data_IF_053683583676
#
_entry.id   IF_053683583676
#
_cell.length_a   1.000
_cell.length_b   1.000
_cell.length_c   1.000
_cell.angle_alpha   90.00
_cell.angle_beta   90.00
_cell.angle_gamma   90.00
#
_symmetry.space_group_name_H-M   'P 1'
#
loop_
_entity.id
_entity.type
_entity.pdbx_description
1 polymer ?
#
# COMPACT_ATOMS: atom_id res chain seq x y z
N UNK A 1 22.84 -70.25 29.87
CA UNK A 1 22.79 -69.14 29.44
C UNK A 1 21.43 -68.37 29.69
N UNK A 2 21.25 -67.56 30.25
CA UNK A 2 19.94 -66.80 31.10
C UNK A 2 20.00 -65.29 30.03
N UNK A 3 18.98 -64.96 29.74
CA UNK A 3 19.26 -63.74 29.08
C UNK A 3 18.59 -62.67 29.82
N UNK A 4 19.49 -61.74 29.76
CA UNK A 4 18.99 -59.97 30.35
C UNK A 4 18.47 -59.75 29.71
N UNK A 5 16.88 -59.78 29.44
CA UNK A 5 16.42 -58.52 29.03
C UNK A 5 15.74 -57.54 29.66
N UNK A 6 16.77 -56.62 29.67
CA UNK A 6 16.34 -55.24 30.24
C UNK A 6 15.67 -54.15 29.40
N UNK A 7 14.20 -54.21 29.96
CA UNK A 7 12.97 -53.33 29.63
C UNK A 7 13.03 -52.23 29.75
N UNK A 8 13.54 -51.52 28.35
CA UNK A 8 13.73 -50.02 27.86
C UNK A 8 12.72 -50.01 27.70
N UNK A 9 11.80 -49.26 28.93
CA UNK A 9 9.68 -48.91 28.31
C UNK A 9 10.56 -47.86 27.50
N UNK A 10 10.09 -47.01 26.18
CA UNK A 10 9.83 -46.01 25.22
C UNK A 10 9.20 -44.76 25.66
N UNK A 11 9.85 -44.44 26.71
CA UNK A 11 9.08 -43.00 26.45
C UNK A 11 7.85 -42.36 25.67
N UNK A 12 6.96 -42.24 26.24
CA UNK A 12 6.03 -42.08 25.23
C UNK A 12 5.81 -40.03 25.22
N UNK A 13 6.28 -40.10 23.42
CA UNK A 13 6.02 -39.25 22.56
C UNK A 13 5.40 -37.26 23.74
N UNK A 14 4.58 -37.57 24.32
CA UNK A 14 4.20 -37.15 25.24
C UNK A 14 4.78 -36.58 26.18
N UNK A 15 5.37 -38.29 27.14
CA UNK A 15 6.16 -37.40 27.88
C UNK A 15 7.90 -36.74 27.86
N UNK A 16 8.53 -37.13 26.79
CA UNK A 16 9.50 -36.24 26.46
C UNK A 16 9.14 -34.89 25.91
N UNK A 17 8.04 -34.64 25.10
CA UNK A 17 7.72 -33.34 25.35
C UNK A 17 7.39 -32.91 26.44
N UNK A 18 6.64 -33.01 27.26
CA UNK A 18 6.29 -32.23 29.29
C UNK A 18 7.39 -32.36 29.98
N UNK A 19 9.10 -32.97 29.78
CA UNK A 19 9.71 -33.18 30.47
C UNK A 19 10.89 -31.93 29.95
N UNK A 20 10.97 -31.24 28.37
CA UNK A 20 11.77 -30.78 28.04
C UNK A 20 10.34 -29.75 27.25
N UNK A 21 10.08 -28.68 27.36
CA UNK A 21 9.54 -27.10 26.99
C UNK A 21 10.35 -26.74 26.25
N UNK A 22 10.13 -26.74 24.66
CA UNK A 22 11.23 -26.22 23.82
C UNK A 22 11.37 -24.56 24.21
N UNK A 23 12.96 -24.83 24.36
CA UNK A 23 13.52 -23.44 24.76
C UNK A 23 12.87 -21.96 24.30
N UNK A 24 12.57 -20.93 24.79
CA UNK A 24 12.16 -19.64 24.00
C UNK A 24 13.21 -19.45 22.81
N UNK A 25 13.03 -19.41 21.95
CA UNK A 25 13.74 -19.20 20.45
C UNK A 25 14.33 -17.75 20.43
N UNK A 26 15.24 -17.33 21.62
CA UNK A 26 16.07 -15.77 21.36
C UNK A 26 16.09 -15.04 19.99
N UNK A 27 16.40 -16.21 18.70
CA UNK A 27 16.66 -15.43 17.71
C UNK A 27 15.33 -14.66 16.97
N UNK A 28 14.35 -15.98 16.95
CA UNK A 28 13.00 -15.46 16.92
C UNK A 28 12.27 -14.02 17.70
N UNK A 29 12.55 -14.19 18.66
CA UNK A 29 12.22 -12.94 19.45
C UNK A 29 13.20 -11.93 19.28
N UNK A 30 14.43 -11.49 19.07
CA UNK A 30 15.18 -10.43 18.39
C UNK A 30 15.22 -9.94 17.26
N UNK A 31 14.45 -11.05 15.65
CA UNK A 31 14.23 -10.73 14.52
C UNK A 31 12.66 -9.86 14.85
N UNK A 32 11.66 -10.39 15.42
CA UNK A 32 10.58 -9.65 15.36
C UNK A 32 10.66 -8.34 16.32
N UNK A 33 11.63 -8.20 17.35
CA UNK A 33 11.94 -7.34 17.91
C UNK A 33 12.52 -5.77 17.14
N UNK A 34 13.40 -6.65 16.20
CA UNK A 34 13.84 -5.08 15.23
C UNK A 34 13.10 -5.18 13.87
N UNK A 35 12.54 -6.14 13.42
CA UNK A 35 11.34 -5.95 12.15
C UNK A 35 10.31 -4.79 13.20
N UNK A 36 9.43 -4.89 14.05
CA UNK A 36 9.00 -4.02 14.78
C UNK A 36 9.43 -2.62 15.17
N UNK A 37 10.37 -2.29 15.82
CA UNK A 37 11.42 -1.44 15.33
C UNK A 37 11.34 -0.51 14.19
N UNK A 38 11.37 -1.16 13.23
CA UNK A 38 11.38 -1.17 11.24
C UNK A 38 10.04 -0.73 11.19
N UNK A 39 9.23 -1.04 11.42
CA UNK A 39 8.08 -0.67 10.72
C UNK A 39 7.09 0.51 11.65
N UNK A 40 7.49 0.75 13.22
CA UNK A 40 7.19 2.03 14.00
C UNK A 40 7.99 3.01 13.67
N UNK A 41 9.55 2.89 13.17
CA UNK A 41 10.33 3.69 13.11
C UNK A 41 9.49 4.47 11.21
N UNK A 42 9.00 3.69 10.94
CA UNK A 42 9.17 3.57 8.93
C UNK A 42 7.41 4.40 9.32
N UNK A 43 6.60 4.28 9.97
CA UNK A 43 5.25 4.66 10.40
C UNK A 43 5.57 6.23 10.99
N UNK A 44 6.79 6.92 11.85
CA UNK A 44 6.82 7.53 12.44
C UNK A 44 7.35 8.28 11.52
N UNK A 45 8.22 8.20 10.11
CA UNK A 45 8.77 8.90 9.59
C UNK A 45 7.57 9.17 8.53
N UNK A 46 6.49 8.26 8.15
CA UNK A 46 5.83 8.89 7.00
C UNK A 46 5.00 9.59 7.66
N UNK A 47 4.07 10.00 9.17
CA UNK A 47 3.46 10.31 9.49
C UNK A 47 4.56 11.75 10.00
N UNK A 48 5.57 12.42 10.03
CA UNK A 48 5.96 13.27 10.25
C UNK A 48 6.54 13.96 8.76
N UNK A 49 6.84 12.79 8.07
CA UNK A 49 7.16 13.51 6.36
C UNK A 49 5.50 14.27 6.08
N UNK A 50 4.31 13.56 5.99
CA UNK A 50 3.25 14.13 5.40
C UNK A 50 2.73 15.35 7.12
N UNK A 51 3.27 15.58 8.02
CA UNK A 51 2.93 16.87 8.63
C UNK A 51 3.92 17.85 8.22
N UNK A 52 4.81 17.40 7.43
CA UNK A 52 6.42 18.42 7.13
C UNK A 52 5.45 18.94 6.06
N UNK A 53 4.97 17.76 4.76
CA UNK A 53 4.57 18.37 3.47
C UNK A 53 3.54 19.54 3.51
N UNK A 54 2.28 18.61 4.97
CA UNK A 54 1.32 19.92 5.00
C UNK A 54 1.84 21.36 5.64
N UNK A 55 2.55 21.30 6.67
CA UNK A 55 2.69 22.64 6.92
C UNK A 55 3.64 23.68 5.63
N UNK A 56 4.49 23.34 5.39
CA UNK A 56 4.99 23.77 3.82
C UNK A 56 4.36 23.93 2.78
N UNK A 57 3.09 22.80 2.81
CA UNK A 57 2.15 23.36 1.74
C UNK A 57 1.22 24.58 2.36
N UNK A 58 1.12 24.82 3.13
CA UNK A 58 0.50 26.31 3.58
C UNK A 58 1.37 27.72 3.25
N UNK A 59 2.32 27.25 3.52
CA UNK A 59 3.25 28.22 3.36
C UNK A 59 3.22 28.62 1.86
N UNK A 60 3.26 28.06 0.74
CA UNK A 60 2.88 28.15 -0.89
C UNK A 60 1.78 28.70 -1.19
N UNK A 61 0.63 28.67 -0.25
CA UNK A 61 -0.52 29.27 -0.06
C UNK A 61 -1.43 28.24 -1.17
N UNK A 62 -2.82 28.18 -0.31
CA UNK A 62 -3.85 27.21 -0.52
C UNK A 62 -4.98 27.73 -1.69
N UNK A 63 -4.99 29.00 -1.76
CA UNK A 63 -5.68 29.64 -2.64
C UNK A 63 -5.16 31.02 -3.07
N UNK A 64 -5.51 31.16 -4.07
CA UNK A 64 -5.15 32.50 -4.93
C UNK A 64 -6.49 33.07 -6.22
N UNK A 65 -6.17 34.31 -6.51
CA UNK A 65 -7.45 35.02 -7.09
C UNK A 65 -7.43 34.30 -8.28
N UNK A 66 -6.91 33.45 -8.78
CA UNK A 66 -7.51 32.63 -10.45
C UNK A 66 -7.47 30.84 -9.92
N UNK A 67 -7.20 30.79 -8.67
CA UNK A 67 -7.58 29.20 -8.37
C UNK A 67 -7.21 28.86 -6.83
N UNK A 68 -6.90 27.80 -7.15
CA UNK A 68 -6.09 26.77 -5.70
C UNK A 68 -4.70 26.88 -6.21
N UNK A 69 -4.30 27.19 -4.94
CA UNK A 69 -2.80 28.02 -5.11
C UNK A 69 -1.63 26.81 -5.02
N UNK A 70 -0.31 26.75 -5.53
CA UNK A 70 0.15 25.85 -5.43
C UNK A 70 0.57 24.83 -3.97
N UNK A 71 0.18 25.35 -3.40
CA UNK A 71 0.18 24.88 -2.09
C UNK A 71 -0.61 23.72 -1.80
N UNK A 72 -1.91 23.66 -2.30
CA UNK A 72 -3.11 23.06 -2.45
C UNK A 72 -3.16 21.53 -3.09
N UNK A 73 -2.51 20.87 -3.78
CA UNK A 73 -2.50 20.04 -4.35
C UNK A 73 -1.29 19.30 -2.93
N UNK A 74 0.17 19.63 -2.69
CA UNK A 74 0.95 18.63 -1.83
C UNK A 74 0.00 18.95 -0.46
N UNK A 75 -0.54 19.81 0.13
CA UNK A 75 -1.20 19.89 1.13
C UNK A 75 -2.72 18.79 1.27
N UNK A 76 -3.09 18.52 0.28
CA UNK A 76 -4.04 17.29 -0.06
C UNK A 76 -3.19 16.09 -0.30
N UNK A 77 -2.30 15.77 -0.55
CA UNK A 77 -1.18 14.05 -0.82
C UNK A 77 -1.03 14.02 0.79
N UNK A 78 -0.26 15.15 0.94
CA UNK A 78 0.07 15.39 3.01
C UNK A 78 -0.79 14.89 3.69
N UNK A 79 -2.27 15.19 3.43
CA UNK A 79 -3.33 14.47 4.40
C UNK A 79 -3.89 13.00 4.23
N UNK A 80 -3.30 12.92 2.46
CA UNK A 80 -3.66 11.73 2.20
C UNK A 80 -2.75 10.48 2.65
N UNK A 81 -1.57 10.93 2.76
CA UNK A 81 -0.22 10.00 3.21
C UNK A 81 -0.52 10.16 4.58
N UNK A 82 -1.07 11.15 5.33
CA UNK A 82 -1.07 11.20 7.05
C UNK A 82 -2.19 9.86 7.33
N UNK A 83 -3.34 10.29 6.67
CA UNK A 83 -4.33 8.86 6.67
C UNK A 83 -3.87 7.34 6.40
N UNK A 84 -3.12 7.35 5.33
CA UNK A 84 -2.80 6.12 4.91
C UNK A 84 -1.69 5.68 5.93
N UNK A 85 -0.79 6.59 6.47
CA UNK A 85 -0.23 5.87 7.78
C UNK A 85 -0.50 5.67 9.34
N UNK A 86 -1.22 6.57 8.91
CA UNK A 86 -1.91 6.25 10.20
C UNK A 86 -3.13 5.02 10.52
N UNK A 87 -3.57 5.29 9.38
CA UNK A 87 -4.60 3.57 9.28
C UNK A 87 -3.75 2.08 8.99
N UNK A 88 -2.61 2.51 8.71
CA UNK A 88 -1.38 0.83 8.65
C UNK A 88 -1.09 0.76 10.07
N UNK A 89 -0.80 2.03 11.10
CA UNK A 89 -0.28 1.62 12.13
C UNK A 89 -1.25 1.13 12.95
N UNK A 90 -2.54 1.52 12.76
CA UNK A 90 -3.59 1.00 12.97
C UNK A 90 -3.96 -0.17 13.22
N UNK A 91 -3.80 -0.65 12.03
CA UNK A 91 -3.64 -2.27 11.16
C UNK A 91 -2.28 -3.07 12.04
N UNK A 92 -0.99 -2.29 11.89
CA UNK A 92 -0.26 -2.91 12.87
C UNK A 92 -0.08 -3.53 13.90
N UNK A 93 -1.19 -2.61 14.88
CA UNK A 93 -1.53 -2.40 16.27
C UNK A 93 -2.94 -3.75 16.49
N UNK A 94 -3.71 -3.66 15.44
CA UNK A 94 -4.77 -4.88 15.60
C UNK A 94 -4.28 -6.10 15.56
N UNK A 95 -3.11 -6.68 14.56
CA UNK A 95 -2.74 -7.50 14.18
C UNK A 95 -1.74 -8.08 15.12
N UNK A 96 -1.28 -7.43 16.02
CA UNK A 96 -0.57 -7.22 17.04
C UNK A 96 -1.65 -7.81 18.52
N UNK A 97 -2.56 -6.99 18.18
CA UNK A 97 -3.40 -7.68 19.59
C UNK A 97 -4.37 -8.85 18.98
N UNK A 98 -3.96 -9.79 18.05
CA UNK A 98 -4.64 -11.14 17.33
C UNK A 98 -5.98 -10.69 17.57
N UNK A 99 -6.53 -9.48 17.07
CA UNK A 99 -7.98 -8.86 16.37
C UNK A 99 -8.44 -9.17 15.20
N UNK A 100 -6.86 -9.39 13.99
CA UNK A 100 -7.19 -9.50 13.09
C UNK A 100 -6.66 -11.37 12.63
N UNK A 101 -7.40 -11.74 11.98
CA UNK A 101 -7.11 -13.41 11.43
C UNK A 101 -5.80 -13.61 10.72
N UNK A 102 -5.63 -14.79 10.72
CA UNK A 102 -4.27 -15.29 10.32
C UNK A 102 -3.47 -14.12 9.00
N UNK A 103 -2.85 -13.57 9.64
CA UNK A 103 -1.68 -12.17 8.83
C UNK A 103 -1.58 -12.76 7.22
N UNK A 104 -2.32 -11.37 6.70
CA UNK A 104 -2.55 -12.11 5.66
C UNK A 104 -0.48 -11.31 4.98
N UNK A 105 0.28 -12.75 4.66
CA UNK A 105 1.40 -12.59 4.13
C UNK A 105 1.54 -11.46 3.18
N UNK A 106 1.93 -9.88 3.66
CA UNK A 106 2.71 -9.31 2.72
C UNK A 106 3.70 -9.89 1.12
N UNK A 107 3.06 -10.69 0.48
CA UNK A 107 3.20 -11.13 -0.40
C UNK A 107 4.43 -10.46 -1.41
N UNK A 108 5.72 -10.23 -1.07
CA UNK A 108 6.87 -9.62 -2.29
C UNK A 108 6.38 -9.38 -3.19
N UNK A 109 5.68 -10.98 -3.97
CA UNK A 109 5.14 -11.02 -5.08
C UNK A 109 3.91 -9.87 -5.59
N UNK A 110 3.16 -9.75 -4.44
CA UNK A 110 2.05 -8.50 -5.05
C UNK A 110 2.55 -7.23 -4.92
N UNK A 111 4.23 -6.93 -3.92
CA UNK A 111 4.75 -5.21 -3.97
C UNK A 111 5.43 -5.49 -5.38
N UNK A 112 6.01 -5.80 -5.42
CA UNK A 112 6.50 -6.38 -7.06
C UNK A 112 5.76 -5.74 -8.05
N UNK A 113 4.92 -6.92 -8.20
CA UNK A 113 3.75 -6.80 -9.31
C UNK A 113 2.97 -5.69 -9.61
N UNK A 114 2.54 -4.63 -8.05
CA UNK A 114 1.93 -3.34 -7.83
C UNK A 114 3.26 -2.36 -8.76
N UNK A 115 4.63 -2.66 -8.18
CA UNK A 115 5.43 -1.70 -9.14
C UNK A 115 5.60 -2.04 -10.32
N UNK A 116 5.83 -2.68 -10.84
CA UNK A 116 5.68 -3.37 -12.24
C UNK A 116 4.58 -2.61 -13.37
N UNK A 117 3.20 -2.54 -12.36
CA UNK A 117 2.44 -2.04 -13.00
C UNK A 117 3.03 -0.48 -13.61
N UNK A 118 2.67 -0.29 -11.83
CA UNK A 118 3.29 1.66 -12.07
C UNK A 118 4.28 1.85 -12.97
N UNK A 119 5.28 1.59 -12.90
CA UNK A 119 6.03 1.01 -14.75
C UNK A 119 5.56 1.03 -15.98
N UNK A 120 4.69 0.19 -16.15
CA UNK A 120 4.13 0.14 -17.15
C UNK A 120 3.12 1.16 -17.40
N UNK A 121 1.87 1.69 -16.57
CA UNK A 121 1.01 2.62 -16.44
C UNK A 121 2.22 4.12 -16.88
N UNK A 122 3.15 4.27 -16.37
CA UNK A 122 4.30 5.27 -16.50
C UNK A 122 4.88 5.64 -17.75
N UNK A 123 5.08 4.29 -18.31
CA UNK A 123 5.76 4.18 -20.21
C UNK A 123 4.32 3.93 -20.91
N UNK A 124 2.94 3.67 -20.82
CA UNK A 124 1.97 4.00 -21.45
C UNK A 124 1.19 5.26 -21.24
N UNK A 125 1.61 5.89 -20.52
CA UNK A 125 0.93 7.66 -20.54
C UNK A 125 1.34 8.02 -21.31
N UNK A 126 2.88 7.86 -21.65
CA UNK A 126 3.21 8.86 -23.08
C UNK A 126 2.36 8.87 -24.17
N UNK A 127 1.70 7.57 -24.37
CA UNK A 127 1.26 7.38 -25.82
C UNK A 127 0.15 7.03 -25.80
N UNK A 128 -0.67 6.50 -24.95
CA UNK A 128 -2.31 6.59 -25.04
C UNK A 128 -3.01 7.80 -23.90
N UNK A 129 -2.09 8.98 -23.22
CA UNK A 129 -2.67 10.37 -22.70
C UNK A 129 -3.15 9.03 -20.73
N UNK A 130 -3.06 10.30 -20.52
CA UNK A 130 -3.61 10.66 -18.74
C UNK A 130 -4.59 9.58 -18.67
N UNK A 131 -5.97 9.90 -18.98
CA UNK A 131 -7.06 9.51 -18.95
C UNK A 131 -7.05 7.69 -19.10
N UNK A 132 -6.99 7.60 -20.58
CA UNK A 132 -7.35 6.19 -20.95
C UNK A 132 -6.22 5.39 -19.68
N UNK A 133 -4.96 6.04 -19.81
CA UNK A 133 -3.96 5.22 -19.28
C UNK A 133 -4.51 4.66 -17.38
N UNK A 134 -4.90 5.73 -16.89
CA UNK A 134 -5.25 5.51 -15.38
C UNK A 134 -6.52 4.73 -15.15
N UNK A 135 -7.51 4.87 -16.28
CA UNK A 135 -8.85 4.35 -16.07
C UNK A 135 -8.26 2.32 -16.92
N UNK A 136 -7.24 2.56 -17.39
CA UNK A 136 -6.79 0.64 -17.82
C UNK A 136 -6.48 0.26 -16.60
N UNK A 137 -5.47 1.33 -16.08
CA UNK A 137 -4.65 0.51 -14.98
C UNK A 137 -5.59 0.09 -13.75
N UNK A 138 -6.55 1.12 -13.64
CA UNK A 138 -7.78 1.08 -12.62
C UNK A 138 -8.48 -0.32 -12.58
N UNK A 139 -8.72 -0.12 -13.81
CA UNK A 139 -9.55 -1.69 -14.39
C UNK A 139 -8.87 -2.92 -13.78
N UNK A 140 -7.51 -2.82 -14.36
CA UNK A 140 -7.24 -3.95 -14.49
C UNK A 140 -6.42 -4.52 -12.92
N UNK A 141 -5.87 -3.64 -11.78
CA UNK A 141 -5.91 -3.77 -11.03
C UNK A 141 -7.07 -3.71 -9.82
N UNK A 142 -8.00 -2.96 -10.08
CA UNK A 142 -9.42 -3.39 -9.51
C UNK A 142 -10.43 -4.89 -9.47
N UNK A 143 -10.11 -4.98 -10.36
CA UNK A 143 -10.57 -6.63 -11.38
C UNK A 143 -10.11 -7.66 -10.97
N UNK A 144 -8.40 -7.58 -11.31
CA UNK A 144 -7.63 -8.55 -11.53
C UNK A 144 -7.14 -9.02 -9.92
N UNK A 145 -7.09 -7.80 -9.25
CA UNK A 145 -6.15 -8.03 -8.06
C UNK A 145 -6.68 -8.14 -6.75
N UNK A 146 -8.12 -6.86 -6.35
CA UNK A 146 -8.84 -6.67 -5.39
C UNK A 146 -10.42 -7.62 -5.44
N UNK A 147 -10.53 -8.51 -6.64
CA UNK A 147 -11.79 -9.05 -6.62
C UNK A 147 -13.13 -8.94 -6.50
N UNK A 148 -12.75 -7.41 -6.59
CA UNK A 148 -14.14 -6.48 -6.36
C UNK A 148 -15.25 -6.57 -7.29
N UNK A 149 -16.06 -6.18 -6.93
CA UNK A 149 -17.52 -6.33 -7.68
C UNK A 149 -17.32 -5.26 -9.02
N UNK A 150 -17.82 -5.57 -10.14
CA UNK A 150 -16.83 -4.74 -11.69
C UNK A 150 -17.64 -3.72 -11.45
N UNK A 151 -19.24 -3.12 -10.81
CA UNK A 151 -19.45 -1.50 -10.42
C UNK A 151 -18.56 -0.71 -9.53
N UNK A 152 -18.16 -1.56 -8.72
CA UNK A 152 -17.20 -0.35 -8.27
C UNK A 152 -15.89 -0.13 -8.46
N UNK A 153 -15.52 -1.40 -9.38
CA UNK A 153 -14.11 -1.25 -10.24
C UNK A 153 -14.32 0.00 -11.16
N UNK A 154 -15.56 -0.38 -11.55
CA UNK A 154 -15.84 1.13 -12.65
C UNK A 154 -16.10 1.84 -12.30
N UNK A 155 -16.42 2.50 -11.09
CA UNK A 155 -17.04 4.03 -10.05
C UNK A 155 -15.74 4.32 -10.31
N UNK A 156 -14.67 3.44 -9.04
CA UNK A 156 -13.55 4.26 -8.55
C UNK A 156 -12.15 4.46 -10.23
N UNK A 157 -12.36 3.89 -10.71
CA UNK A 157 -12.10 3.48 -12.27
C UNK A 157 -12.47 4.98 -12.69
N UNK A 158 -13.51 5.16 -13.42
CA UNK A 158 -14.13 6.54 -13.86
C UNK A 158 -13.79 7.64 -13.01
N UNK A 159 -13.73 7.52 -11.33
CA UNK A 159 -14.28 8.89 -10.76
C UNK A 159 -12.34 9.06 -10.57
N UNK A 160 -11.75 8.33 -10.75
CA UNK A 160 -9.96 8.70 -10.77
C UNK A 160 -9.13 8.59 -11.83
N UNK A 161 -10.20 7.89 -12.98
CA UNK A 161 -9.37 8.70 -14.30
C UNK A 161 -10.08 10.43 -14.73
N UNK A 162 -11.31 10.39 -14.50
CA UNK A 162 -12.28 12.01 -15.26
C UNK A 162 -12.06 12.89 -13.75
N UNK A 163 -12.64 11.90 -12.56
CA UNK A 163 -12.67 13.23 -11.13
C UNK A 163 -11.00 14.12 -11.19
N UNK A 164 -9.82 13.23 -11.20
CA UNK A 164 -8.73 13.75 -11.39
C UNK A 164 -8.40 14.36 -12.29
N UNK A 165 -8.71 14.20 -13.52
CA UNK A 165 -8.37 14.89 -14.58
C UNK A 165 -9.05 16.38 -14.42
N UNK A 166 -10.54 16.57 -14.19
CA UNK A 166 -10.74 17.49 -14.06
C UNK A 166 -10.46 18.31 -12.51
N UNK A 167 -9.72 17.61 -11.51
CA UNK A 167 -9.48 18.12 -10.44
C UNK A 167 -8.39 19.01 -10.91
N UNK A 168 -7.58 18.47 -11.74
CA UNK A 168 -5.97 18.99 -11.50
C UNK A 168 -6.54 19.70 -13.20
N UNK A 169 -7.30 19.37 -14.03
CA UNK A 169 -7.60 20.58 -15.66
C UNK A 169 -7.88 22.03 -14.75
N UNK A 170 -9.63 21.94 -14.16
CA UNK A 170 -10.67 22.92 -13.91
C UNK A 170 -9.76 23.57 -12.48
N UNK A 171 -9.10 22.65 -11.70
CA UNK A 171 -8.84 23.34 -10.05
C UNK A 171 -7.09 23.88 -10.47
N UNK A 172 -6.23 22.61 -10.51
CA UNK A 172 -4.77 23.49 -10.92
C UNK A 172 -3.89 24.31 -12.28
N UNK A 173 -5.25 24.32 -13.24
CA UNK A 173 -4.86 24.79 -14.35
C UNK A 173 -3.57 24.58 -14.96
N UNK A 174 -3.40 23.09 -15.02
CA UNK A 174 -2.18 22.65 -15.54
C UNK A 174 -2.67 21.44 -16.34
N UNK A 175 -2.20 21.88 -17.57
CA UNK A 175 -2.02 21.08 -18.74
C UNK A 175 -1.86 19.42 -18.67
N UNK A 176 -2.87 18.43 -17.97
CA UNK A 176 -2.15 16.83 -18.25
C UNK A 176 -1.63 16.44 -19.52
N UNK A 177 -0.52 15.84 -20.44
CA UNK A 177 -0.18 15.25 -21.54
C UNK A 177 -1.43 14.81 -22.44
N UNK A 178 -1.48 15.93 -23.09
CA UNK A 178 -2.41 15.17 -24.30
C UNK A 178 -2.15 13.83 -25.14
N UNK A 179 -3.00 13.30 -25.42
CA UNK A 179 -2.73 11.72 -26.03
C UNK A 179 -1.65 12.00 -27.34
N UNK A 180 -0.55 10.97 -27.60
CA UNK A 180 0.08 11.55 -28.75
C UNK A 180 -0.78 10.75 -30.31
N UNK A 181 -2.00 10.01 -29.71
CA UNK A 181 -2.96 9.85 -30.83
C UNK A 181 -3.20 10.42 -31.63
N UNK A 182 -3.40 11.80 -32.89
CA UNK A 182 -3.99 12.05 -33.46
C UNK A 182 -5.55 11.92 -33.59
N UNK A 183 -5.98 10.59 -33.65
CA UNK A 183 -7.32 10.74 -33.31
C UNK A 183 -8.16 10.83 -31.95
N UNK A 184 -7.14 10.49 -30.89
CA UNK A 184 -7.91 10.75 -29.64
C UNK A 184 -7.60 12.05 -29.08
N UNK A 185 -6.28 13.04 -29.86
CA UNK A 185 -6.17 14.16 -29.26
C UNK A 185 -7.03 15.23 -30.11
N UNK A 186 -7.68 14.90 -31.42
CA UNK A 186 -9.05 15.12 -31.85
C UNK A 186 -10.15 15.57 -31.41
N UNK A 187 -10.28 14.54 -30.23
CA UNK A 187 -11.59 14.52 -29.17
C UNK A 187 -11.13 15.22 -27.88
N UNK A 188 -10.28 15.93 -27.84
CA UNK A 188 -9.71 16.64 -26.33
C UNK A 188 -9.14 15.66 -25.61
N UNK A 189 -8.48 14.49 -25.49
CA UNK A 189 -8.00 13.49 -24.38
C UNK A 189 -6.81 13.20 -24.81
#
# INVERSE_FOLDING_TARGET
MKRLEGGHTPMSHEQAFAEHPPAPNDQVTAARASSARLTAGAQVVLVALSFYVAVESLGLGLWTSFGPGPGFFPFVLAIALGLLALAWAAQTRRARAGEDGPAERTDVGHAAAVLGSLVVLAAVMDLAGYQISVFAFLMFHLKWRAGRSWALSLVLALVGSVGVYHGFDQGLMVQLPPSALPLLAGWGL
#
